data_IF_348209100708
#
_entry.id   IF_348209100708
#
_cell.length_a   1.000
_cell.length_b   1.000
_cell.length_c   1.000
_cell.angle_alpha   90.00
_cell.angle_beta   90.00
_cell.angle_gamma   90.00
#
_symmetry.space_group_name_H-M   'P 1'
#
loop_
_entity.id
_entity.type
_entity.pdbx_description
1 polymer ?
#
# COMPACT_ATOMS: atom_id res chain seq x y z
N UNK A 1 -11.92 17.11 8.06
CA UNK A 1 -12.12 16.17 7.84
C UNK A 1 -11.41 14.93 7.10
N UNK A 2 -11.48 13.71 7.68
CA UNK A 2 -10.12 13.44 7.87
C UNK A 2 -10.39 11.76 7.04
N UNK A 3 -9.59 10.99 6.61
CA UNK A 3 -9.43 9.60 5.71
C UNK A 3 -10.07 8.89 6.95
N UNK A 4 -9.58 8.99 8.13
CA UNK A 4 -10.62 7.98 9.15
C UNK A 4 -12.47 7.76 9.30
N UNK A 5 -12.52 6.09 8.89
CA UNK A 5 -14.11 6.15 8.88
C UNK A 5 -14.34 4.41 8.17
N UNK A 6 -15.08 3.95 7.79
CA UNK A 6 -15.23 3.05 7.20
C UNK A 6 -15.79 2.83 5.98
N UNK A 7 -15.03 2.83 5.18
CA UNK A 7 -15.65 2.56 3.42
C UNK A 7 -15.50 1.73 2.61
N UNK A 8 -16.40 1.65 1.71
CA UNK A 8 -17.06 0.27 0.99
C UNK A 8 -16.93 0.13 -0.53
N UNK A 9 -16.75 -0.34 -0.73
CA UNK A 9 -16.36 -0.32 -2.71
C UNK A 9 -17.58 -0.87 -3.43
N UNK A 10 -17.34 -1.00 -4.92
CA UNK A 10 -18.51 -1.73 -5.72
C UNK A 10 -18.72 -3.24 -5.09
N UNK A 11 -17.43 -3.53 -5.34
CA UNK A 11 -18.02 -5.07 -4.72
C UNK A 11 -18.41 -5.61 -3.69
N UNK A 12 -18.23 -4.53 -2.77
CA UNK A 12 -19.03 -5.10 -1.00
C UNK A 12 -17.63 -4.97 -0.10
N UNK A 13 -16.76 -5.32 -0.22
CA UNK A 13 -15.37 -5.16 0.81
C UNK A 13 -15.24 -3.80 1.31
N UNK A 14 -14.81 -4.09 2.39
CA UNK A 14 -15.12 -2.94 3.80
C UNK A 14 -13.36 -2.58 3.54
N UNK A 15 -13.69 -1.42 4.23
CA UNK A 15 -11.97 -0.64 4.96
C UNK A 15 -12.34 0.40 6.20
N UNK A 16 -12.42 -0.05 7.26
CA UNK A 16 -12.32 0.67 8.49
C UNK A 16 -10.82 0.88 8.55
N UNK A 17 -10.46 2.73 8.76
CA UNK A 17 -9.56 3.41 8.56
C UNK A 17 -9.45 4.06 10.10
N UNK A 18 -8.07 4.54 10.69
CA UNK A 18 -8.05 5.70 11.44
C UNK A 18 -6.76 6.35 11.06
N UNK A 19 -6.94 7.58 11.22
CA UNK A 19 -5.43 8.50 10.85
C UNK A 19 -5.37 9.61 11.56
N UNK A 20 -4.03 9.62 11.85
CA UNK A 20 -2.93 10.73 12.49
C UNK A 20 -2.05 11.08 12.24
N UNK A 21 -1.31 11.93 11.95
CA UNK A 21 -0.20 12.91 11.98
C UNK A 21 0.26 12.42 10.22
N UNK A 22 -0.64 12.27 9.51
CA UNK A 22 0.10 12.09 8.07
C UNK A 22 0.25 10.58 8.05
N UNK A 23 -0.47 9.43 9.30
CA UNK A 23 -0.23 8.25 8.79
C UNK A 23 -1.49 7.61 8.89
N UNK A 24 -2.11 6.53 8.36
CA UNK A 24 -3.17 5.76 8.25
C UNK A 24 -2.52 4.12 8.49
N UNK A 25 -3.84 3.70 9.24
CA UNK A 25 -3.88 2.72 9.78
C UNK A 25 -5.01 1.91 9.63
N UNK A 26 -5.35 0.44 9.45
CA UNK A 26 -6.70 -0.05 9.47
C UNK A 26 -6.59 -1.29 9.38
N UNK A 27 -7.77 -1.60 8.82
CA UNK A 27 -8.51 -3.43 8.05
C UNK A 27 -9.01 -3.13 7.13
N UNK A 28 -8.36 -3.82 6.42
CA UNK A 28 -9.67 -4.28 5.03
C UNK A 28 -10.27 -5.80 4.71
N UNK A 29 -11.46 -5.69 4.84
CA UNK A 29 -11.95 -6.80 5.05
C UNK A 29 -12.76 -7.57 3.16
N UNK A 30 -12.07 -8.18 2.89
CA UNK A 30 -12.41 -8.83 1.27
C UNK A 30 -13.74 -9.57 1.21
N UNK A 31 -14.39 -8.98 0.23
CA UNK A 31 -15.79 -10.25 -0.06
C UNK A 31 -15.28 -11.12 -1.19
N UNK A 32 -14.28 -10.44 -1.98
CA UNK A 32 -13.72 -11.23 -3.53
C UNK A 32 -12.37 -12.16 -3.34
N UNK A 33 -12.48 -12.96 -3.72
CA UNK A 33 -11.02 -13.58 -4.06
C UNK A 33 -11.24 -14.48 -2.39
N UNK A 34 -9.93 -14.19 -1.96
CA UNK A 34 -9.99 -14.69 -0.48
C UNK A 34 -10.58 -13.58 0.29
N UNK A 35 -11.90 -14.25 0.80
CA UNK A 35 -12.17 -14.15 2.71
C UNK A 35 -11.17 -14.33 3.71
N UNK A 36 -11.36 -12.84 4.08
CA UNK A 36 -10.20 -12.50 5.69
C UNK A 36 -10.33 -11.14 5.82
N UNK A 37 -9.63 -10.62 7.26
CA UNK A 37 -9.14 -9.61 7.46
C UNK A 37 -7.66 -9.18 7.04
N UNK A 38 -7.54 -7.96 6.34
CA UNK A 38 -6.15 -7.63 6.61
C UNK A 38 -5.61 -6.27 7.12
N UNK A 39 -4.38 -6.46 7.09
CA UNK A 39 -3.67 -5.14 7.79
C UNK A 39 -3.58 -4.21 7.04
N UNK A 40 -3.70 -2.53 7.23
CA UNK A 40 -3.67 -1.70 6.61
C UNK A 40 -3.01 -0.72 7.02
N UNK A 41 -1.82 -0.29 6.31
CA UNK A 41 -0.68 0.90 6.61
C UNK A 41 -0.95 2.04 5.67
N UNK A 42 -0.75 3.24 5.77
CA UNK A 42 -0.60 4.56 4.53
C UNK A 42 -0.23 5.57 4.82
N UNK A 43 -0.38 6.72 4.49
CA UNK A 43 -0.37 7.52 4.75
C UNK A 43 -1.15 8.62 3.74
N UNK A 44 -1.49 10.06 4.43
CA UNK A 44 -2.46 10.91 3.53
C UNK A 44 -1.55 12.04 3.43
N UNK A 45 -1.56 12.94 2.85
CA UNK A 45 -1.67 14.03 2.46
C UNK A 45 -1.73 15.64 2.99
N UNK A 46 -2.44 15.51 4.27
CA UNK A 46 -3.29 16.36 5.27
C UNK A 46 -4.09 17.18 4.96
N UNK A 47 -4.56 17.60 5.24
CA UNK A 47 -5.54 18.82 4.75
C UNK A 47 -6.78 18.84 4.98
N UNK A 48 -7.80 19.10 4.52
CA UNK A 48 -9.38 19.20 4.37
C UNK A 48 -9.60 19.34 2.62
N UNK A 49 -10.35 17.72 2.45
CA UNK A 49 -11.03 17.89 1.20
C UNK A 49 -12.01 18.59 0.80
N UNK A 50 -11.88 19.30 -0.39
CA UNK A 50 -12.95 20.12 -0.61
C UNK A 50 -13.22 20.42 -1.97
N UNK A 51 -14.04 20.83 -2.73
CA UNK A 51 -14.61 20.64 -3.91
C UNK A 51 -13.35 21.37 -5.32
N UNK A 52 -12.63 22.50 -4.86
CA UNK A 52 -11.09 22.06 -5.82
C UNK A 52 -10.11 21.41 -5.70
N UNK A 53 -10.38 20.83 -4.25
CA UNK A 53 -8.96 19.81 -4.00
C UNK A 53 -9.12 18.49 -3.49
N UNK A 54 -8.81 17.37 -3.91
CA UNK A 54 -8.44 16.02 -3.03
C UNK A 54 -7.53 16.05 -2.03
N UNK A 55 -7.99 15.40 -1.31
CA UNK A 55 -6.77 14.99 -0.21
C UNK A 55 -5.65 13.45 -0.82
N UNK A 56 -4.65 13.60 -1.19
CA UNK A 56 -4.12 12.43 -1.67
C UNK A 56 -3.55 11.44 -0.17
N UNK A 57 -3.59 10.32 -0.84
CA UNK A 57 -3.76 8.90 -0.31
C UNK A 57 -3.06 7.51 -0.43
N UNK A 58 -1.88 7.32 -0.20
CA UNK A 58 -1.61 5.70 -0.25
C UNK A 58 -1.96 4.81 0.79
N UNK A 59 -1.73 3.49 0.55
CA UNK A 59 -2.20 2.01 1.32
C UNK A 59 -1.52 1.36 1.05
N UNK A 60 -1.51 0.25 1.64
CA UNK A 60 -0.58 -0.44 1.86
C UNK A 60 -1.14 -2.42 2.34
N UNK A 61 -1.45 -2.67 2.17
CA UNK A 61 -2.04 -4.02 2.33
C UNK A 61 -1.37 -5.40 1.93
N UNK A 62 -1.21 -6.39 3.26
CA UNK A 62 -0.60 -7.37 3.00
C UNK A 62 -1.68 -8.45 3.18
N UNK A 63 -2.17 -9.46 2.07
CA UNK A 63 -3.54 -10.28 1.86
C UNK A 63 -2.88 -11.41 2.68
N UNK A 64 -2.06 -11.73 3.85
CA UNK A 64 -2.17 -12.21 5.07
C UNK A 64 -3.55 -11.98 6.23
N UNK A 65 -4.66 -12.55 6.11
CA UNK A 65 -5.22 -12.78 7.27
C UNK A 65 -4.83 -12.40 8.43
N UNK A 66 -5.59 -11.50 9.39
CA UNK A 66 -5.25 -11.86 10.80
C UNK A 66 -5.84 -12.36 11.98
N UNK A 67 -7.50 -12.88 10.68
CA UNK A 67 -8.59 -13.34 11.56
C UNK A 67 -8.34 -15.16 11.28
N UNK A 68 -9.09 -15.50 12.15
CA UNK A 68 -8.64 -16.90 12.33
C UNK A 68 -9.31 -17.80 10.71
N UNK A 69 -8.00 -18.82 10.80
CA UNK A 69 -8.63 -18.99 8.96
C UNK A 69 -7.41 -19.89 8.17
N UNK A 70 -7.92 -21.08 7.43
CA UNK A 70 -6.89 -21.84 6.62
C UNK A 70 -5.98 -20.52 5.77
N UNK A 71 -4.91 -20.68 5.63
CA UNK A 71 -4.01 -19.63 4.57
C UNK A 71 -4.33 -20.23 3.28
N UNK A 72 -4.43 -19.68 2.28
CA UNK A 72 -4.10 -19.71 0.70
C UNK A 72 -3.32 -18.59 0.18
N UNK A 73 -3.14 -19.08 -1.18
CA UNK A 73 -1.97 -18.61 -1.99
C UNK A 73 -2.03 -17.35 -1.75
N UNK A 74 -3.08 -16.18 -1.31
CA UNK A 74 -3.37 -15.11 -1.20
C UNK A 74 -2.06 -14.50 -0.19
N UNK A 75 -1.99 -15.02 0.73
CA UNK A 75 -1.14 -15.10 1.66
C UNK A 75 0.48 -14.54 1.81
N UNK A 76 0.71 -14.72 0.16
CA UNK A 76 1.76 -14.49 -0.56
C UNK A 76 1.88 -13.04 -1.29
N UNK A 77 0.45 -12.40 -1.29
CA UNK A 77 0.27 -11.29 -1.79
C UNK A 77 0.26 -9.94 -1.34
N UNK A 78 0.23 -8.92 -1.61
CA UNK A 78 0.16 -7.64 -1.08
C UNK A 78 -0.42 -6.52 -2.38
N UNK A 79 -0.70 -5.63 -1.84
CA UNK A 79 -1.48 -4.36 -2.86
C UNK A 79 -0.83 -3.26 -2.46
N UNK A 80 -0.48 -2.30 -2.99
CA UNK A 80 0.02 -0.67 -2.95
C UNK A 80 -1.33 0.08 -3.68
N UNK A 81 -2.23 1.12 -2.81
CA UNK A 81 -2.85 1.62 -3.37
C UNK A 81 -2.77 3.32 -3.16
N UNK A 82 -3.31 3.50 -4.53
CA UNK A 82 -2.82 4.91 -4.31
C UNK A 82 -3.87 5.78 -5.06
N UNK A 83 -4.12 7.21 -4.34
CA UNK A 83 -5.29 8.07 -4.65
C UNK A 83 -6.02 9.17 -4.28
N UNK A 84 -6.74 9.72 -3.84
CA UNK A 84 -7.07 10.70 -2.91
C UNK A 84 -8.67 10.30 -2.78
N UNK A 85 -9.18 11.12 -1.35
CA UNK A 85 -10.32 11.37 -1.00
C UNK A 85 -10.44 12.66 -2.16
N UNK A 86 -12.09 12.86 -1.95
CA UNK A 86 -12.65 13.91 -3.29
C UNK A 86 -14.34 13.72 -2.82
N UNK A 87 -14.64 15.07 -2.59
CA UNK A 87 -16.46 15.19 -3.03
C UNK A 87 -16.69 14.94 -4.68
N UNK A 88 -17.96 14.06 -4.88
CA UNK A 88 -18.87 14.26 -6.22
C UNK A 88 -19.28 15.34 -6.61
N UNK A 89 -19.66 15.19 -7.68
CA UNK A 89 -20.09 16.14 -8.14
C UNK A 89 -21.73 17.04 -7.15
N UNK A 90 -22.07 15.37 -6.33
CA UNK A 90 -23.19 16.00 -5.49
C UNK A 90 -23.05 16.39 -4.17
N UNK A 91 -21.84 16.18 -3.50
CA UNK A 91 -21.24 16.51 -2.87
C UNK A 91 -20.82 15.48 -1.72
N UNK A 92 -20.94 14.27 -1.94
CA UNK A 92 -20.98 13.20 -1.31
C UNK A 92 -19.18 12.74 -1.50
N UNK A 93 -18.99 12.50 0.06
CA UNK A 93 -17.41 12.30 0.22
C UNK A 93 -17.34 10.57 -0.73
N UNK A 94 -15.99 10.48 -1.66
CA UNK A 94 -15.62 9.55 -2.33
C UNK A 94 -14.12 9.50 -1.84
N UNK A 95 -13.90 8.01 -1.62
CA UNK A 95 -12.11 7.94 -1.61
C UNK A 95 -12.14 6.96 -3.19
N UNK A 96 -11.40 7.70 -4.26
CA UNK A 96 -11.10 7.07 -5.37
C UNK A 96 -9.50 6.27 -5.81
N UNK A 97 -9.15 5.44 -5.50
CA UNK A 97 -8.03 4.79 -5.63
C UNK A 97 -7.44 4.03 -6.64
N UNK A 98 -6.25 3.53 -7.21
CA UNK A 98 -5.93 2.75 -8.22
C UNK A 98 -5.04 1.73 -7.31
N UNK A 99 -5.96 0.70 -7.03
CA UNK A 99 -5.24 -0.56 -6.49
C UNK A 99 -4.06 -1.27 -7.17
N UNK A 100 -3.34 -1.62 -7.16
CA UNK A 100 -1.99 -2.61 -7.23
C UNK A 100 -1.93 -3.51 -6.74
N UNK A 101 -2.27 -4.94 -6.82
CA UNK A 101 -2.19 -6.08 -6.55
C UNK A 101 -1.12 -6.60 -7.08
N UNK A 102 -0.38 -7.52 -5.91
CA UNK A 102 0.99 -7.95 -6.75
C UNK A 102 0.88 -9.56 -6.24
N UNK A 103 0.10 -10.60 -7.43
CA UNK A 103 0.67 -11.73 -6.66
C UNK A 103 1.82 -12.39 -6.98
N UNK A 104 2.74 -12.91 -6.19
CA UNK A 104 3.74 -13.44 -6.04
C UNK A 104 3.66 -15.24 -6.44
N UNK A 105 2.71 -15.61 -6.63
CA UNK A 105 2.26 -17.02 -6.71
C UNK A 105 0.54 -16.75 -7.40
N UNK A 106 0.90 -18.07 -7.99
CA UNK A 106 -0.20 -18.47 -8.74
C UNK A 106 -2.00 -18.77 -7.45
N UNK A 107 -2.76 -18.61 -7.70
CA UNK A 107 -3.98 -18.98 -6.91
C UNK A 107 -4.98 -19.76 -8.15
N UNK A 108 -4.48 -21.19 -7.67
CA UNK A 108 -5.54 -22.14 -8.73
C UNK A 108 -6.81 -21.53 -8.59
N UNK A 109 -7.63 -21.84 -9.93
CA UNK A 109 -8.52 -21.42 -9.89
C UNK A 109 -9.24 -19.77 -10.17
N UNK A 110 -8.04 -18.73 -9.78
CA UNK A 110 -8.28 -17.16 -9.71
C UNK A 110 -7.40 -16.62 -10.49
N UNK A 111 -6.18 -16.86 -9.88
CA UNK A 111 -5.61 -16.25 -11.41
C UNK A 111 -4.23 -16.82 -10.81
N UNK A 112 -3.44 -16.52 -12.06
CA UNK A 112 -1.56 -16.67 -12.19
C UNK A 112 -0.88 -15.30 -11.33
N UNK A 113 0.63 -15.74 -11.29
CA UNK A 113 1.24 -14.64 -10.62
C UNK A 113 1.26 -13.43 -11.15
N UNK A 114 1.52 -12.57 -11.48
CA UNK A 114 1.26 -11.14 -12.00
C UNK A 114 1.16 -10.02 -11.17
N UNK A 115 1.11 -8.98 -11.95
CA UNK A 115 0.65 -7.85 -11.06
C UNK A 115 -0.77 -7.04 -11.99
N UNK A 116 -1.59 -6.77 -11.17
CA UNK A 116 -3.09 -6.35 -11.35
C UNK A 116 -3.55 -4.73 -10.92
N UNK A 117 -3.67 -4.38 -12.03
CA UNK A 117 -3.92 -2.71 -11.88
C UNK A 117 -5.87 -2.49 -12.07
N UNK A 118 -6.07 -2.14 -10.76
CA UNK A 118 -7.89 -1.28 -10.90
C UNK A 118 -8.39 -0.20 -10.30
N UNK A 119 -9.33 0.12 -11.01
CA UNK A 119 -9.58 1.31 -10.31
C UNK A 119 -11.07 1.23 -8.93
N UNK A 120 -10.70 1.48 -7.96
CA UNK A 120 -12.16 1.24 -6.56
C UNK A 120 -12.44 2.43 -6.56
N UNK A 121 -13.29 2.68 -6.44
CA UNK A 121 -14.18 3.77 -5.46
C UNK A 121 -15.21 3.75 -4.56
N UNK A 122 -14.36 4.32 -3.46
CA UNK A 122 -15.24 4.06 -1.77
C UNK A 122 -16.18 4.91 -1.80
N UNK A 123 -17.19 4.71 -1.16
CA UNK A 123 -18.35 5.76 -0.15
C UNK A 123 -18.15 4.59 1.44
N UNK A 124 -17.92 6.15 1.75
CA UNK A 124 -18.44 6.38 3.18
C UNK A 124 -19.60 5.33 3.75
N UNK A 125 -19.78 4.98 4.97
CA UNK A 125 -20.64 3.74 5.45
C UNK A 125 -21.16 3.88 6.62
N UNK A 126 -19.81 4.58 7.53
CA UNK A 126 -19.35 4.73 9.36
C UNK A 126 -18.11 5.57 9.58
N UNK A 127 -18.34 6.10 10.52
CA UNK A 127 -17.77 6.82 11.13
C UNK A 127 -16.80 5.73 11.67
N UNK A 128 -15.26 6.32 12.01
CA UNK A 128 -14.28 5.59 12.35
C UNK A 128 -14.25 4.51 13.53
N UNK A 129 -13.95 3.28 13.50
CA UNK A 129 -13.62 2.72 14.47
C UNK A 129 -12.46 2.66 15.27
N UNK A 130 -12.42 2.78 16.58
CA UNK A 130 -10.57 2.87 17.30
C UNK A 130 -10.29 1.82 16.91
N UNK A 131 -9.24 1.67 16.79
CA UNK A 131 -8.50 0.55 15.79
C UNK A 131 -6.79 1.56 16.45
N UNK A 132 -6.11 0.48 16.91
CA UNK A 132 -4.44 0.62 17.45
C UNK A 132 -3.83 0.25 16.43
N UNK A 133 -2.85 1.09 16.11
CA UNK A 133 -2.17 1.30 15.24
C UNK A 133 -1.16 -0.57 15.50
N UNK A 134 -0.87 -0.90 13.83
CA UNK A 134 0.19 -2.16 13.99
C UNK A 134 1.49 -2.01 14.59
N UNK A 135 2.07 -2.98 15.44
CA UNK A 135 3.35 -3.28 16.24
C UNK A 135 4.30 -2.46 15.11
N UNK A 136 5.13 -1.47 15.38
CA UNK A 136 6.45 -1.43 14.53
C UNK A 136 7.09 -2.61 15.26
N UNK A 137 7.21 -3.74 14.36
CA UNK A 137 7.70 -5.00 14.92
C UNK A 137 9.17 -5.14 15.13
N UNK A 138 9.88 -6.19 15.71
CA UNK A 138 11.39 -6.20 16.54
C UNK A 138 12.14 -6.60 15.36
N UNK A 139 12.97 -5.68 14.83
CA UNK A 139 13.95 -6.52 13.66
C UNK A 139 14.28 -7.59 13.42
N UNK A 140 13.68 -8.39 12.36
CA UNK A 140 14.01 -9.26 12.42
C UNK A 140 15.45 -9.26 10.59
N UNK A 141 16.53 -10.12 11.19
CA UNK A 141 17.62 -10.40 10.15
C UNK A 141 16.83 -10.85 8.49
N UNK A 142 16.71 -10.25 7.87
CA UNK A 142 16.32 -10.39 6.52
C UNK A 142 17.47 -9.59 5.35
N UNK A 143 17.69 -10.56 4.01
CA UNK A 143 18.22 -10.34 3.04
C UNK A 143 17.58 -8.62 2.71
N UNK A 144 16.72 -7.95 2.67
CA UNK A 144 16.02 -6.66 1.89
C UNK A 144 16.71 -5.71 2.85
N UNK A 145 17.05 -6.05 4.52
CA UNK A 145 17.64 -5.16 5.12
C UNK A 145 19.31 -4.07 4.62
N UNK A 146 18.90 -2.84 4.51
CA UNK A 146 20.02 -2.19 3.48
C UNK A 146 19.38 -1.37 2.65
N UNK A 147 20.19 -0.22 2.28
CA UNK A 147 20.15 0.08 1.12
C UNK A 147 19.93 -0.19 -0.33
N UNK A 148 19.58 0.56 -1.06
CA UNK A 148 19.19 0.33 -2.51
C UNK A 148 18.74 1.54 -3.46
N UNK A 149 19.23 1.09 -4.53
CA UNK A 149 19.20 2.64 -5.16
C UNK A 149 19.09 2.68 -6.86
N UNK A 150 18.78 2.79 -7.57
CA UNK A 150 17.65 2.51 -9.31
C UNK A 150 17.04 3.68 -9.52
N UNK A 151 17.08 3.67 -10.47
CA UNK A 151 15.65 4.70 -11.42
C UNK A 151 15.22 5.66 -10.64
N UNK A 152 16.89 6.23 -10.50
CA UNK A 152 16.82 8.10 -9.33
C UNK A 152 16.03 8.11 -8.15
N UNK A 153 16.00 6.60 -7.76
CA UNK A 153 15.13 6.56 -6.57
C UNK A 153 16.14 5.89 -5.23
N UNK A 154 16.22 6.36 -4.19
CA UNK A 154 17.15 5.67 -3.20
C UNK A 154 16.37 5.48 -1.66
N UNK A 155 16.30 3.74 -1.41
CA UNK A 155 15.75 3.20 0.01
C UNK A 155 16.66 3.30 0.43
N UNK A 156 16.50 2.46 2.15
CA UNK A 156 17.02 2.28 2.82
C UNK A 156 15.67 1.39 3.40
N UNK A 157 16.07 0.30 4.29
CA UNK A 157 14.66 -0.90 4.45
C UNK A 157 14.94 -1.35 6.12
N UNK A 158 14.46 -1.81 6.64
CA UNK A 158 14.12 -3.08 7.61
C UNK A 158 13.39 -3.30 7.46
N UNK A 159 13.11 -4.48 7.91
CA UNK A 159 12.17 -5.52 8.17
C UNK A 159 12.02 -6.35 9.60
N UNK A 160 10.49 -5.77 10.29
CA UNK A 160 10.39 -6.31 11.54
C UNK A 160 9.79 -7.53 11.43
N UNK A 161 9.95 -8.07 12.33
CA UNK A 161 9.02 -9.75 12.75
C UNK A 161 7.24 -9.72 13.19
N UNK A 162 6.71 -10.33 12.54
CA UNK A 162 5.55 -10.17 12.34
C UNK A 162 4.81 -10.94 11.21
N UNK A 163 3.46 -11.56 11.41
CA UNK A 163 2.63 -11.75 10.22
C UNK A 163 0.98 -11.24 10.16
N UNK A 164 1.48 -10.39 8.74
CA UNK A 164 2.70 -10.03 8.19
C UNK A 164 3.37 -9.24 8.42
N UNK A 165 5.34 -9.26 7.90
CA UNK A 165 5.79 -8.61 8.24
C UNK A 165 5.80 -7.35 7.83
N UNK A 166 6.38 -6.37 9.21
CA UNK A 166 6.17 -4.60 9.07
C UNK A 166 7.77 -4.53 8.28
N UNK A 167 7.62 -3.86 7.29
CA UNK A 167 8.56 -2.88 6.37
C UNK A 167 8.73 -1.62 7.21
N UNK A 168 9.98 -0.90 7.57
CA UNK A 168 9.98 0.06 7.95
C UNK A 168 11.11 0.96 6.95
N UNK A 169 11.42 2.02 6.88
CA UNK A 169 12.20 2.66 6.20
C UNK A 169 12.68 3.80 5.79
N UNK A 170 13.17 4.03 4.85
CA UNK A 170 13.72 5.80 4.58
C UNK A 170 13.43 5.52 3.00
N UNK A 171 13.10 6.52 1.94
CA UNK A 171 13.25 7.34 0.65
C UNK A 171 13.62 8.48 1.10
N UNK A 172 14.63 8.46 -0.60
CA UNK A 172 14.80 10.11 -0.83
C UNK A 172 13.91 10.51 -2.11
N UNK A 173 13.54 11.80 -1.69
CA UNK A 173 12.48 11.58 -2.78
C UNK A 173 12.95 13.37 -2.58
N UNK A 174 13.81 14.08 -3.95
CA UNK A 174 14.09 15.32 -4.67
C UNK A 174 14.69 16.01 -3.56
N UNK A 175 15.60 14.76 -2.67
CA UNK A 175 16.69 15.23 -1.94
C UNK A 175 16.43 15.10 -0.35
N UNK A 176 15.50 14.82 -0.01
CA UNK A 176 14.65 14.80 1.14
C UNK A 176 14.34 13.43 1.31
N UNK A 177 14.73 13.75 2.96
CA UNK A 177 14.57 11.73 3.29
C UNK A 177 13.20 11.73 3.37
N UNK A 178 12.09 11.06 3.09
CA UNK A 178 10.75 10.90 4.04
C UNK A 178 10.88 9.22 4.72
N UNK A 179 9.81 8.89 5.70
CA UNK A 179 9.24 8.27 6.09
C UNK A 179 8.57 6.92 5.19
N UNK A 180 8.95 5.51 5.21
CA UNK A 180 8.76 4.64 4.21
C UNK A 180 8.10 3.27 5.65
N UNK A 181 6.73 3.07 5.27
CA UNK A 181 6.05 2.01 6.03
C UNK A 181 5.19 1.06 5.18
N UNK A 182 5.05 0.08 5.43
CA UNK A 182 4.16 -1.28 4.62
C UNK A 182 4.40 -2.11 5.10
N UNK A 183 4.26 -3.80 4.22
CA UNK A 183 4.49 -4.75 4.42
C UNK A 183 5.54 -5.55 3.27
N UNK A 184 5.77 -7.23 4.28
CA UNK A 184 6.81 -8.12 3.32
C UNK A 184 5.72 -9.11 3.54
N UNK A 185 6.14 -10.29 3.10
CA UNK A 185 5.57 -11.46 2.80
C UNK A 185 7.02 -12.31 3.39
N UNK A 186 6.83 -12.71 5.04
CA UNK A 186 8.33 -13.20 5.59
C UNK A 186 8.07 -14.88 5.38
N UNK A 187 7.17 -15.30 5.02
CA UNK A 187 6.81 -16.79 4.95
C UNK A 187 7.98 -17.26 4.12
N UNK A 188 7.92 -18.77 4.42
CA UNK A 188 8.56 -19.93 3.70
C UNK A 188 7.83 -19.37 1.91
N UNK A 189 9.24 -19.36 0.38
CA UNK A 189 8.90 -19.28 -0.44
C UNK A 189 8.36 -20.47 -1.05
N UNK A 190 6.94 -20.58 -1.54
CA UNK A 190 6.45 -21.58 -2.12
C UNK A 190 7.17 -22.06 -3.48
N UNK A 191 6.82 -23.09 -4.18
CA UNK A 191 6.99 -23.26 -5.35
C UNK A 191 6.69 -23.02 -6.59
N UNK A 192 6.68 -22.06 -7.21
CA UNK A 192 6.63 -21.22 -8.28
C UNK A 192 6.67 -20.14 -8.02
N UNK A 193 7.12 -19.72 -6.77
CA UNK A 193 7.01 -17.96 -6.92
C UNK A 193 8.31 -17.29 -7.19
N UNK A 194 8.20 -16.14 -8.31
CA UNK A 194 9.23 -15.07 -8.49
C UNK A 194 9.85 -14.79 -7.98
N UNK A 195 9.39 -14.07 -6.56
CA UNK A 195 10.23 -13.62 -5.65
C UNK A 195 8.84 -13.17 -4.34
N UNK A 196 9.39 -12.64 -3.28
CA UNK A 196 8.48 -11.94 -2.01
C UNK A 196 8.45 -11.05 -2.23
N UNK A 197 6.75 -10.66 -2.53
CA UNK A 197 6.05 -9.71 -2.42
C UNK A 197 6.11 -8.68 -1.39
N UNK A 198 6.32 -7.48 -1.63
CA UNK A 198 6.26 -6.39 -0.20
C UNK A 198 5.57 -4.81 -1.11
N UNK A 199 5.31 -4.01 -0.27
CA UNK A 199 4.40 -3.32 -0.61
C UNK A 199 4.65 -1.96 1.01
N UNK A 200 4.79 -0.34 0.10
CA UNK A 200 5.78 0.59 1.10
C UNK A 200 4.71 1.68 0.93
N UNK A 201 4.35 2.62 1.47
CA UNK A 201 3.61 3.84 1.30
C UNK A 201 4.67 4.96 2.06
N UNK A 202 4.97 6.06 1.20
CA UNK A 202 5.46 7.32 2.10
C UNK A 202 4.75 8.44 1.64
N UNK A 203 4.89 9.76 2.37
CA UNK A 203 4.61 10.79 2.02
C UNK A 203 5.51 12.20 2.14
N UNK A 204 5.54 13.11 1.23
CA UNK A 204 6.39 13.85 0.61
C UNK A 204 5.53 14.93 1.71
N UNK A 205 6.23 15.24 2.73
CA UNK A 205 5.23 16.28 3.76
C UNK A 205 5.38 17.79 3.21
N UNK A 206 6.38 18.33 2.10
CA UNK A 206 6.00 19.67 1.36
C UNK A 206 5.06 19.65 0.58
N UNK A 207 5.09 18.99 -0.64
CA UNK A 207 3.91 18.83 -1.39
C UNK A 207 2.81 18.24 -1.28
N UNK A 208 2.78 17.64 0.21
CA UNK A 208 1.65 16.35 0.02
C UNK A 208 0.93 15.74 -0.69
N UNK A 209 1.97 15.00 -1.54
CA UNK A 209 2.03 13.97 -2.10
C UNK A 209 2.21 12.76 -1.40
N UNK A 210 1.70 11.67 -1.85
CA UNK A 210 1.78 10.47 -1.52
C UNK A 210 2.47 9.69 -2.40
N UNK A 211 3.29 8.33 -2.07
CA UNK A 211 3.78 7.50 -2.45
C UNK A 211 3.19 6.20 -2.10
N UNK A 212 2.46 5.25 -3.28
CA UNK A 212 2.61 3.86 -2.78
C UNK A 212 3.54 3.38 -3.77
N UNK A 213 4.30 2.22 -3.17
CA UNK A 213 5.24 0.85 -3.71
C UNK A 213 5.04 -0.15 -3.35
N UNK A 214 4.41 -0.87 -4.56
CA UNK A 214 4.58 -2.65 -4.48
C UNK A 214 5.28 -3.52 -5.79
N UNK A 215 5.36 -4.28 -5.32
CA UNK A 215 6.24 -5.39 -6.37
C UNK A 215 6.86 -6.40 -5.60
N UNK A 216 7.88 -7.18 -6.51
CA UNK A 216 8.76 -8.31 -5.62
C UNK A 216 10.06 -8.32 -5.28
N UNK A 217 10.62 -8.14 -4.20
CA UNK A 217 11.92 -8.60 -3.85
C UNK A 217 12.06 -10.29 -4.52
N UNK A 218 13.89 -10.12 -5.28
CA UNK A 218 14.26 -11.30 -5.88
C UNK A 218 15.69 -11.36 -5.33
N UNK A 219 15.69 -12.58 -4.26
CA UNK A 219 17.04 -12.55 -3.22
C UNK A 219 18.30 -13.04 -3.70
N UNK A 220 17.77 -13.98 -5.16
CA UNK A 220 18.73 -15.01 -5.72
C UNK A 220 19.93 -13.66 -6.67
N UNK A 221 18.84 -13.06 -6.99
CA UNK A 221 19.23 -11.65 -8.12
C UNK A 221 19.95 -10.24 -7.23
N UNK A 222 19.90 -9.96 -6.10
CA UNK A 222 19.66 -9.16 -4.97
C UNK A 222 18.72 -7.94 -5.58
N UNK A 223 17.69 -8.49 -6.05
CA UNK A 223 17.07 -6.98 -6.68
C UNK A 223 15.76 -6.78 -6.64
N UNK A 224 15.36 -5.49 -6.41
CA UNK A 224 13.55 -5.38 -5.88
C UNK A 224 13.21 -4.27 -7.83
N UNK A 225 11.85 -4.98 -8.06
CA UNK A 225 11.22 -4.86 -8.91
C UNK A 225 10.04 -4.31 -8.33
N UNK A 226 9.99 -2.92 -8.33
CA UNK A 226 8.66 -1.73 -7.97
C UNK A 226 7.54 -1.32 -8.79
N UNK A 227 6.74 -1.30 -8.79
CA UNK A 227 5.57 -0.43 -9.73
C UNK A 227 5.33 0.87 -8.05
N UNK A 228 5.45 2.31 -8.71
CA UNK A 228 5.29 3.52 -7.90
C UNK A 228 4.46 3.75 -8.20
N UNK A 229 3.46 4.33 -7.53
CA UNK A 229 2.09 5.09 -7.68
C UNK A 229 2.00 6.24 -7.11
N UNK A 230 2.06 7.54 -7.46
CA UNK A 230 2.23 8.52 -6.68
C UNK A 230 0.72 9.23 -6.78
N UNK A 231 0.55 9.82 -5.68
CA UNK A 231 -1.08 10.65 -5.99
C UNK A 231 0.19 12.09 -5.48
N UNK A 232 -1.75 12.74 -5.88
CA UNK A 232 -1.25 14.62 -5.78
C UNK A 232 -3.22 15.19 -5.85
N UNK A 233 -3.03 16.33 -4.73
CA UNK A 233 -4.18 16.77 -5.12
C UNK A 233 -4.93 16.99 -6.35
N UNK A 234 -6.06 16.85 -6.93
CA UNK A 234 -6.74 17.05 -7.72
C UNK A 234 -8.02 17.85 -7.73
N UNK A 235 -8.26 18.52 -8.32
CA UNK A 235 -10.28 18.59 -8.19
C UNK A 235 -10.95 17.18 -8.55
N UNK A 236 -12.18 17.08 -8.51
CA UNK A 236 -12.86 16.50 -8.70
C UNK A 236 -13.20 15.75 -10.42
N UNK A 237 -13.37 16.80 -11.22
CA UNK A 237 -13.49 16.66 -12.81
C UNK A 237 -11.83 16.58 -12.93
N UNK A 238 -10.53 16.23 -12.53
CA UNK A 238 -9.55 16.55 -12.93
C UNK A 238 -8.91 14.73 -12.34
N UNK A 239 -9.67 14.35 -11.14
CA UNK A 239 -9.63 13.37 -10.65
C UNK A 239 -9.16 11.91 -11.59
N UNK A 240 -8.76 11.76 -12.65
CA UNK A 240 -8.53 11.02 -13.49
C UNK A 240 -7.22 11.04 -13.78
N UNK A 241 -6.07 11.87 -13.74
CA UNK A 241 -5.20 12.66 -13.46
C UNK A 241 -4.34 12.54 -12.12
N UNK A 242 -5.00 11.82 -11.33
CA UNK A 242 -4.51 12.03 -9.58
C UNK A 242 -3.27 11.17 -9.52
N UNK A 243 -3.45 10.08 -9.88
CA UNK A 243 -2.01 9.10 -9.94
C UNK A 243 -1.28 8.88 -11.17
N UNK A 244 0.06 9.29 -10.91
CA UNK A 244 0.79 8.86 -11.79
C UNK A 244 1.63 7.23 -11.49
N UNK A 245 1.65 6.37 -12.56
CA UNK A 245 2.54 4.85 -12.08
C UNK A 245 3.67 5.05 -12.98
N UNK A 246 4.82 4.41 -12.41
CA UNK A 246 6.28 3.94 -12.84
C UNK A 246 6.78 2.87 -12.27
N UNK A 247 7.39 1.76 -13.21
CA UNK A 247 7.98 0.96 -12.97
C UNK A 247 9.43 0.95 -12.33
N UNK A 248 10.09 0.63 -11.11
CA UNK A 248 11.57 0.90 -10.70
C UNK A 248 12.04 -0.28 -10.63
N UNK A 249 13.59 -0.61 -10.57
CA UNK A 249 14.30 -1.17 -10.85
C UNK A 249 15.48 -0.95 -9.90
N UNK A 250 15.76 -1.47 -8.40
CA UNK A 250 16.83 -1.17 -7.52
C UNK A 250 17.41 -2.33 -7.15
N UNK A 251 18.73 -1.89 -7.19
CA UNK A 251 19.89 -3.01 -7.24
C UNK A 251 20.70 -2.29 -4.86
N UNK A 252 21.13 -3.09 -4.58
CA UNK A 252 22.05 -2.96 -3.39
C UNK A 252 22.77 -1.70 -3.52
N UNK A 253 22.60 -0.91 -2.31
CA UNK A 253 23.79 0.58 -2.90
C UNK A 253 25.40 -0.25 -2.61
N UNK A 254 26.04 0.62 -3.36
CA UNK A 254 27.52 -0.22 -3.07
C UNK A 254 27.83 -1.31 -3.43
N UNK A 255 26.84 -2.35 -4.12
CA UNK A 255 27.46 -3.58 -4.80
C UNK A 255 28.76 -2.73 -6.07
#
# INVERSE_FOLDING_TARGET
>A
MSLAGVWQNEYGSRMSLCSGDGRVWGRYASTTGSTGSYLVLGRDGGGQAGPAAGVPVALAIAWQSVASGPADASWHWVSGLSGQICHSATGEERLIMNHLLVASCDFPGLSPAGSYLDKLIYHRIAPAEELAPPPAGTGLDHPLNGAWQGGGLGLSLRVGAGQPGVLSGRIDLAGRVQHLAGFIDTRPPQPGMAGTALTLTALDAETGQTLALAGLYHPGAQRLELQAMSARSTASADSYMQTALRGLVLEPAGA
#
